data_IF_624273441773
#
_entry.id   IF_624273441773
#
_cell.length_a   1.000
_cell.length_b   1.000
_cell.length_c   1.000
_cell.angle_alpha   90.00
_cell.angle_beta   90.00
_cell.angle_gamma   90.00
#
_symmetry.space_group_name_H-M   'P 1'
#
loop_
_entity.id
_entity.type
_entity.pdbx_description
1 polymer ?
#
# COMPACT_ATOMS: atom_id res chain seq x y z
N UNK A 1 26.35 -7.11 21.59
CA UNK A 1 25.22 -8.06 21.35
C UNK A 1 24.15 -6.77 20.87
N UNK A 2 23.75 -6.73 19.44
CA UNK A 2 23.29 -5.72 18.65
C UNK A 2 22.11 -6.46 17.95
N UNK A 3 20.77 -6.25 18.29
CA UNK A 3 19.37 -6.52 18.01
C UNK A 3 19.09 -6.52 16.71
N UNK A 4 19.31 -7.40 16.17
CA UNK A 4 18.94 -7.38 14.79
C UNK A 4 17.02 -7.36 14.64
N UNK A 5 16.64 -6.05 14.72
CA UNK A 5 15.75 -5.74 14.50
C UNK A 5 15.53 -5.54 12.97
N UNK A 6 14.48 -6.84 12.40
CA UNK A 6 14.47 -6.16 10.69
C UNK A 6 13.96 -4.99 10.77
N UNK A 7 15.13 -3.90 10.38
CA UNK A 7 14.82 -2.59 9.45
C UNK A 7 13.69 -2.84 8.61
N UNK A 8 12.79 -2.39 8.71
CA UNK A 8 11.48 -1.98 7.88
C UNK A 8 12.13 -0.90 6.85
N UNK A 9 12.82 -1.14 5.72
CA UNK A 9 13.60 -0.65 4.72
C UNK A 9 12.94 -0.52 3.89
N UNK A 10 12.13 0.68 3.66
CA UNK A 10 10.65 1.32 2.34
C UNK A 10 11.87 0.73 1.40
N UNK A 11 11.17 0.60 0.04
CA UNK A 11 11.23 0.36 -1.20
C UNK A 11 12.31 1.51 -1.91
N UNK A 12 12.84 1.36 -2.99
CA UNK A 12 13.76 2.08 -3.49
C UNK A 12 13.09 3.24 -4.30
N UNK A 13 13.34 4.34 -4.11
CA UNK A 13 11.91 5.00 -4.70
C UNK A 13 12.97 6.29 -5.65
N UNK A 14 12.26 6.49 -7.05
CA UNK A 14 12.98 7.60 -7.67
C UNK A 14 12.26 9.00 -7.53
N UNK A 15 12.58 9.74 -7.12
CA UNK A 15 12.59 11.24 -6.91
C UNK A 15 12.69 11.99 -8.19
N UNK A 16 11.74 12.89 -8.64
CA UNK A 16 11.59 13.02 -10.22
C UNK A 16 11.82 14.67 -9.90
N UNK A 17 11.49 15.04 -9.04
CA UNK A 17 11.73 16.80 -9.28
C UNK A 17 11.95 17.16 -7.28
N UNK A 18 12.95 18.32 -6.84
CA UNK A 18 12.58 18.79 -5.74
C UNK A 18 11.90 18.76 -4.89
N UNK A 19 11.46 18.36 -3.30
CA UNK A 19 10.46 18.64 -2.37
C UNK A 19 11.39 19.77 -1.07
N UNK A 20 9.73 19.94 -0.84
CA UNK A 20 10.38 21.08 0.11
C UNK A 20 10.18 20.17 1.37
N UNK A 21 10.39 20.97 3.06
CA UNK A 21 10.26 19.88 4.00
C UNK A 21 8.53 19.39 3.73
N UNK A 22 7.88 20.19 3.72
CA UNK A 22 6.19 19.50 3.99
C UNK A 22 5.88 18.81 2.61
N UNK A 23 6.42 18.65 1.68
CA UNK A 23 6.05 17.66 0.54
C UNK A 23 6.42 16.15 1.26
N UNK A 24 7.80 16.20 1.32
CA UNK A 24 8.60 15.22 1.73
C UNK A 24 7.67 14.74 2.66
N UNK A 25 7.41 15.16 3.87
CA UNK A 25 6.37 14.86 5.09
C UNK A 25 5.61 14.03 4.35
N UNK A 26 4.84 15.15 3.45
CA UNK A 26 3.03 14.06 2.75
C UNK A 26 3.40 13.00 1.74
N UNK A 27 4.59 12.69 1.11
CA UNK A 27 5.04 11.26 0.65
C UNK A 27 5.46 10.73 1.76
N UNK A 28 6.39 10.53 2.78
CA UNK A 28 6.76 9.87 4.21
C UNK A 28 5.01 9.04 4.19
N UNK A 29 4.19 10.10 5.11
CA UNK A 29 2.76 9.74 5.27
C UNK A 29 1.97 8.38 4.05
N UNK A 30 1.64 8.75 2.61
CA UNK A 30 1.51 8.36 1.51
C UNK A 30 2.73 7.12 1.36
N UNK A 31 3.58 6.89 1.69
CA UNK A 31 4.56 5.44 1.59
C UNK A 31 3.88 4.88 2.63
N UNK A 32 3.97 5.31 4.07
CA UNK A 32 3.72 4.34 4.36
C UNK A 32 2.48 4.05 5.06
N UNK A 33 1.22 4.52 4.53
CA UNK A 33 -0.04 3.88 3.64
C UNK A 33 0.05 3.06 2.90
N UNK A 34 0.79 3.05 2.28
CA UNK A 34 1.41 2.19 0.80
C UNK A 34 1.80 0.89 1.47
N UNK A 35 2.92 0.84 2.34
CA UNK A 35 3.43 -0.11 2.91
C UNK A 35 2.41 -0.87 3.84
N UNK A 36 1.59 -0.42 4.51
CA UNK A 36 0.89 -0.81 5.81
C UNK A 36 -0.40 -1.90 4.39
N UNK A 37 -0.80 -0.85 3.65
CA UNK A 37 -1.70 -1.51 3.20
C UNK A 37 -1.86 -2.54 1.87
N UNK A 38 -0.58 -2.38 1.66
CA UNK A 38 0.07 -3.65 0.68
C UNK A 38 0.83 -4.65 1.21
N UNK A 39 0.98 -4.82 2.79
CA UNK A 39 1.54 -5.59 3.60
C UNK A 39 0.60 -6.58 4.11
N UNK A 40 0.96 -8.14 3.44
CA UNK A 40 0.28 -9.25 3.84
C UNK A 40 0.28 -9.63 5.53
N UNK A 41 1.22 -9.22 6.41
CA UNK A 41 1.52 -9.16 7.46
C UNK A 41 0.97 -8.25 8.32
N UNK A 42 0.88 -7.23 7.56
CA UNK A 42 0.61 -5.80 8.57
C UNK A 42 -0.77 -4.75 8.30
N UNK A 43 -1.44 -5.84 7.08
CA UNK A 43 -2.85 -5.04 6.94
C UNK A 43 -3.95 -6.04 7.41
N UNK A 44 -4.73 -5.76 8.42
CA UNK A 44 -5.57 -6.44 9.08
C UNK A 44 -6.70 -5.58 8.87
N UNK A 45 -7.25 -4.74 7.89
CA UNK A 45 -8.09 -3.77 7.41
C UNK A 45 -8.10 -2.45 7.95
N UNK A 46 -9.56 -1.99 7.80
CA UNK A 46 -9.58 -0.42 8.69
C UNK A 46 -8.69 -0.08 9.69
N UNK A 47 -8.57 -0.54 10.52
CA UNK A 47 -7.92 -0.50 11.93
C UNK A 47 -6.28 -0.20 11.72
N UNK A 48 -5.78 -0.64 10.60
CA UNK A 48 -4.25 -0.59 10.22
C UNK A 48 -3.80 0.62 9.83
N UNK A 49 -4.81 1.31 8.91
CA UNK A 49 -4.72 2.49 8.34
C UNK A 49 -5.34 3.63 8.92
N UNK A 50 -6.10 3.74 9.77
CA UNK A 50 -7.09 4.68 10.02
C UNK A 50 -6.06 5.73 10.73
N UNK A 51 -5.40 6.35 11.63
CA UNK A 51 -4.28 7.00 11.68
C UNK A 51 -3.59 7.79 10.92
N UNK A 52 -3.68 7.17 9.64
CA UNK A 52 -2.95 8.05 8.83
C UNK A 52 -4.04 8.45 7.68
N UNK A 53 -5.56 8.40 8.17
CA UNK A 53 -6.26 8.81 7.23
C UNK A 53 -7.52 10.08 8.07
N UNK A 54 -7.91 11.22 7.60
CA UNK A 54 -8.83 11.85 8.00
C UNK A 54 -10.36 10.98 7.91
N UNK A 55 -11.45 11.53 8.73
CA UNK A 55 -12.48 10.74 9.01
C UNK A 55 -13.16 10.93 7.36
N UNK A 56 -13.34 12.13 6.93
CA UNK A 56 -14.38 12.39 5.76
C UNK A 56 -13.40 12.02 4.33
N UNK A 57 -12.18 11.33 4.43
CA UNK A 57 -11.23 11.27 3.52
C UNK A 57 -12.12 10.04 2.25
N UNK A 58 -12.26 10.37 1.10
CA UNK A 58 -12.65 9.68 -0.41
C UNK A 58 -11.49 9.03 -0.78
N UNK A 59 -12.41 7.56 -1.48
CA UNK A 59 -11.35 6.57 -2.45
C UNK A 59 -12.30 6.70 -3.43
N UNK A 60 -11.31 6.55 -4.75
CA UNK A 60 -11.89 6.79 -6.08
C UNK A 60 -11.31 5.47 -6.71
N UNK A 61 -11.44 4.32 -7.08
CA UNK A 61 -11.45 3.58 -8.13
C UNK A 61 -12.54 2.94 -8.66
N UNK A 62 -13.21 3.04 -9.27
CA UNK A 62 -14.98 2.48 -9.36
C UNK A 62 -14.89 1.42 -10.41
N UNK A 63 -13.37 1.14 -11.04
CA UNK A 63 -13.42 0.17 -12.02
C UNK A 63 -12.77 -1.28 -11.10
N UNK A 64 -11.94 -1.25 -9.90
CA UNK A 64 -11.01 -2.32 -9.49
C UNK A 64 -11.77 -2.58 -8.37
N UNK A 65 -12.30 -1.65 -7.54
CA UNK A 65 -12.57 -1.86 -6.16
C UNK A 65 -14.49 -0.86 -6.23
N UNK A 66 -15.37 -1.36 -7.07
CA UNK A 66 -16.56 -1.02 -7.02
C UNK A 66 -17.36 -1.18 -5.32
N UNK A 67 -17.79 0.42 -5.28
CA UNK A 67 -18.17 0.62 -4.13
C UNK A 67 -17.30 1.24 -2.68
N UNK A 68 -16.06 0.85 -2.70
CA UNK A 68 -15.09 1.40 -1.91
C UNK A 68 -15.21 2.90 -1.45
N UNK A 69 -15.46 3.01 -0.46
CA UNK A 69 -15.53 5.22 -0.70
C UNK A 69 -14.50 5.54 -0.37
N UNK A 70 -13.55 5.14 1.21
CA UNK A 70 -12.82 5.59 1.47
C UNK A 70 -11.29 4.82 1.77
N UNK A 71 -10.27 4.87 1.97
CA UNK A 71 -8.70 4.53 2.15
C UNK A 71 -9.14 3.59 3.26
N UNK A 72 -9.64 4.02 4.42
CA UNK A 72 -10.04 2.99 5.43
C UNK A 72 -10.65 1.05 5.03
N UNK A 73 -12.41 2.03 3.88
CA UNK A 73 -12.86 0.98 3.22
C UNK A 73 -11.69 -0.12 1.99
N UNK A 74 -10.87 0.92 1.41
CA UNK A 74 -9.85 0.51 0.63
C UNK A 74 -8.87 -0.72 1.28
N UNK A 75 -8.43 -0.44 2.44
CA UNK A 75 -7.49 -1.29 3.30
C UNK A 75 -8.58 -2.28 3.92
N UNK A 76 -9.36 -2.33 3.96
CA UNK A 76 -10.51 -3.47 4.38
C UNK A 76 -10.52 -4.59 3.07
N UNK A 77 -11.04 -3.82 2.28
CA UNK A 77 -11.28 -4.72 0.83
C UNK A 77 -9.84 -5.73 0.64
N UNK A 78 -9.01 -4.53 0.40
CA UNK A 78 -7.59 -5.19 0.53
C UNK A 78 -6.69 -6.44 1.01
N UNK A 79 -7.05 -6.30 2.05
CA UNK A 79 -6.82 -7.36 3.09
C UNK A 79 -7.45 -8.54 3.01
N UNK A 80 -8.38 -8.95 2.23
CA UNK A 80 -8.63 -9.87 1.46
C UNK A 80 -7.88 -10.23 0.60
N UNK A 81 -7.40 -9.28 0.10
CA UNK A 81 -6.53 -9.91 -1.51
C UNK A 81 -4.91 -10.09 -0.90
N UNK A 82 -4.58 -9.35 0.43
CA UNK A 82 -3.45 -9.68 1.23
C UNK A 82 -3.05 -11.32 1.15
N UNK A 83 -4.59 -11.41 1.66
CA UNK A 83 -4.65 -13.28 2.02
C UNK A 83 -4.58 -14.15 1.16
N UNK A 84 -4.98 -13.54 0.08
CA UNK A 84 -5.04 -14.64 -1.30
C UNK A 84 -3.27 -14.39 -2.25
N UNK A 85 -2.64 -13.53 -1.79
CA UNK A 85 -1.21 -12.80 -2.31
C UNK A 85 0.03 -12.92 -0.95
N UNK A 86 0.23 -13.93 -0.35
CA UNK A 86 0.26 -13.46 1.23
C UNK A 86 1.97 -13.27 0.97
N UNK A 87 2.43 -13.06 -0.12
CA UNK A 87 4.16 -12.63 -0.59
C UNK A 87 4.03 -11.47 -1.26
N UNK A 88 2.82 -10.70 -1.35
CA UNK A 88 3.22 -9.55 -1.90
C UNK A 88 4.05 -8.18 -1.70
N UNK A 89 4.93 -7.63 -2.23
CA UNK A 89 5.39 -6.98 -1.68
C UNK A 89 5.73 -5.55 -2.78
N UNK A 90 5.76 -4.37 -2.47
CA UNK A 90 6.68 -3.13 -3.55
C UNK A 90 7.83 -3.02 -3.64
N UNK A 91 8.28 -3.87 -4.97
CA UNK A 91 9.32 -3.92 -5.51
C UNK A 91 10.44 -2.22 -5.40
N UNK A 92 9.97 -1.39 -5.77
CA UNK A 92 10.30 0.18 -6.20
C UNK A 92 8.69 1.14 -6.21
N UNK A 93 9.40 2.44 -5.86
CA UNK A 93 8.79 3.02 -6.46
C UNK A 93 9.29 3.96 -8.03
N UNK A 94 8.59 3.57 -8.83
CA UNK A 94 9.28 4.01 -10.21
C UNK A 94 9.37 5.67 -10.43
N UNK A 95 8.07 6.44 -9.70
CA UNK A 95 8.20 8.03 -9.75
C UNK A 95 7.09 8.31 -8.55
N UNK A 96 8.32 9.53 -7.44
CA UNK A 96 7.73 10.01 -6.51
C UNK A 96 7.95 11.51 -6.36
N UNK A 97 6.63 11.62 -6.21
CA UNK A 97 7.00 13.47 -5.86
C UNK A 97 5.77 14.16 -5.38
N UNK A 98 5.72 15.24 -4.65
CA UNK A 98 4.43 15.99 -4.54
C UNK A 98 4.18 17.33 -4.74
N UNK A 99 3.29 17.90 -5.01
CA UNK A 99 3.05 19.14 -4.56
C UNK A 99 1.95 20.03 -4.07
N UNK A 100 2.64 20.29 -2.91
CA UNK A 100 1.28 21.16 -1.82
C UNK A 100 0.77 19.85 -1.05
N UNK A 101 -0.23 19.90 -1.19
CA UNK A 101 -0.99 18.43 -0.55
C UNK A 101 -1.38 17.46 -1.18
N UNK A 102 -0.77 17.12 -2.84
CA UNK A 102 -1.03 16.21 -3.26
C UNK A 102 -0.02 15.58 -3.40
N UNK A 103 -0.09 14.20 -3.25
CA UNK A 103 1.31 13.22 -3.85
C UNK A 103 1.07 12.38 -5.02
N UNK A 104 2.15 11.80 -6.03
CA UNK A 104 1.72 11.02 -6.62
C UNK A 104 2.70 10.01 -6.69
N UNK A 105 2.41 8.61 -6.60
CA UNK A 105 3.10 7.21 -6.24
C UNK A 105 3.27 6.61 -7.31
N UNK A 106 4.25 5.88 -8.26
CA UNK A 106 3.68 5.01 -9.34
C UNK A 106 5.20 4.14 -8.77
N UNK A 107 4.99 3.01 -8.57
CA UNK A 107 5.32 1.81 -8.33
C UNK A 107 5.05 0.14 -8.98
N UNK A 108 6.33 -0.27 -8.57
CA UNK A 108 6.03 -1.99 -9.10
C UNK A 108 6.11 -2.45 -8.06
N UNK A 109 5.43 -4.10 -7.88
CA UNK A 109 4.41 -4.54 -7.15
C UNK A 109 4.54 -5.85 -7.40
N UNK A 110 5.31 -7.16 -6.76
CA UNK A 110 5.08 -8.70 -7.33
C UNK A 110 4.53 -9.19 -6.16
N UNK A 111 3.95 -10.33 -6.71
CA UNK A 111 3.15 -11.34 -5.96
C UNK A 111 3.17 -12.65 -6.71
N UNK A 112 2.60 -13.56 -5.85
CA UNK A 112 2.12 -14.78 -6.31
C UNK A 112 0.43 -14.60 -5.34
N UNK A 113 -0.73 -15.49 -6.34
CA UNK A 113 -2.05 -16.30 -6.10
C UNK A 113 -1.77 -17.24 -5.41
N UNK A 114 -0.91 -17.61 -3.99
CA UNK A 114 -0.60 -18.74 -3.37
C UNK A 114 -1.26 -18.66 -2.17
N UNK A 115 -2.14 -17.71 -1.58
CA UNK A 115 -2.43 -17.70 -0.42
C UNK A 115 -4.07 -18.38 -0.38
N UNK A 116 -5.08 -17.65 0.27
CA UNK A 116 -6.23 -18.00 0.92
C UNK A 116 -7.09 -17.74 -0.55
N UNK A 117 -8.27 -18.61 -0.40
CA UNK A 117 -8.61 -18.60 -1.76
C UNK A 117 -9.68 -17.16 -1.99
N UNK A 118 -9.96 -16.40 -2.97
CA UNK A 118 -10.52 -14.89 -3.49
C UNK A 118 -11.88 -15.19 -3.97
N UNK A 119 -12.78 -14.89 -3.48
CA UNK A 119 -14.02 -14.86 -4.74
C UNK A 119 -14.44 -16.12 -5.09
N UNK A 120 -13.87 -17.23 -4.91
CA UNK A 120 -14.44 -18.68 -5.26
C UNK A 120 -13.76 -19.41 -5.94
N UNK A 121 -12.41 -18.37 -6.29
CA UNK A 121 -10.81 -18.82 -6.97
C UNK A 121 -9.97 -19.40 -6.00
N UNK A 122 -9.73 -20.44 -6.21
CA UNK A 122 -8.55 -21.38 -5.44
C UNK A 122 -7.19 -21.04 -5.95
N UNK A 123 -6.03 -20.89 -5.03
CA UNK A 123 -4.97 -20.50 -5.33
C UNK A 123 -4.23 -21.00 -6.58
N UNK A 124 -3.37 -20.15 -7.44
CA UNK A 124 -3.44 -21.07 -8.79
C UNK A 124 -1.49 -21.24 -8.93
N UNK A 125 -0.92 -20.44 -8.02
CA UNK A 125 0.60 -20.31 -8.45
C UNK A 125 0.96 -19.44 -9.34
N UNK A 126 0.12 -18.79 -9.84
CA UNK A 126 0.52 -17.18 -11.10
C UNK A 126 0.96 -16.66 -10.55
N UNK A 127 1.90 -15.92 -10.99
CA UNK A 127 3.06 -15.13 -10.89
C UNK A 127 2.53 -13.70 -11.36
N UNK A 128 2.34 -12.34 -10.71
CA UNK A 128 2.07 -10.87 -10.98
C UNK A 128 3.71 -10.18 -11.14
#
# INVERSE_FOLDING_TARGET
MSSSGSENKMPPARMTTKQSPDEEKNISVAKEYMRIAYSPSENKGRKSVEHLCADDAWFWAPTTFPGVKSPQDYAESHSHVMASIADLHIVCYDQVFAKDGHVLLRYTAEGSHCGEAHNGIEKTGNKA
#
